data_IF_756734612505
#
_entry.id   IF_756734612505
#
_cell.length_a   1.000
_cell.length_b   1.000
_cell.length_c   1.000
_cell.angle_alpha   90.00
_cell.angle_beta   90.00
_cell.angle_gamma   90.00
#
_symmetry.space_group_name_H-M   'P 1'
#
loop_
_entity.id
_entity.type
_entity.pdbx_description
1 polymer ?
#
# COMPACT_ATOMS: atom_id res chain seq x y z
N UNK A 1 -5.60 -0.83 -13.22
CA UNK A 1 -4.71 -1.91 -13.26
C UNK A 1 -4.89 -3.34 -13.22
N UNK A 2 -4.71 -4.55 -13.69
CA UNK A 2 -5.01 -5.73 -13.75
C UNK A 2 -3.99 -6.13 -12.75
N UNK A 3 -4.24 -6.74 -11.59
CA UNK A 3 -3.43 -7.88 -10.76
C UNK A 3 -2.45 -8.67 -11.89
N UNK A 4 -1.49 -8.72 -11.53
CA UNK A 4 -0.16 -9.46 -12.13
C UNK A 4 -0.87 -11.01 -12.29
N UNK A 5 -0.82 -11.70 -13.50
CA UNK A 5 -0.85 -13.37 -13.61
C UNK A 5 -0.03 -13.86 -12.55
N UNK A 6 0.86 -13.79 -12.22
CA UNK A 6 1.46 -14.74 -11.34
C UNK A 6 1.53 -14.17 -9.85
N UNK A 7 0.08 -13.58 -9.88
CA UNK A 7 -0.38 -13.57 -7.96
C UNK A 7 -1.27 -13.00 -7.66
N UNK A 8 -1.63 -13.06 -6.47
CA UNK A 8 -2.93 -12.65 -6.09
C UNK A 8 -2.72 -11.27 -5.58
N UNK A 9 -4.04 -10.45 -5.98
CA UNK A 9 -3.82 -8.89 -5.12
C UNK A 9 -5.39 -8.87 -4.61
N UNK A 10 -5.23 -8.12 -3.02
CA UNK A 10 -6.83 -8.00 -2.06
C UNK A 10 -6.05 -6.64 -1.75
N UNK A 11 -7.43 -6.21 -0.78
CA UNK A 11 -6.84 -4.83 -0.30
C UNK A 11 -8.15 -4.96 0.82
N UNK A 12 -7.39 -4.22 1.84
CA UNK A 12 -8.15 -4.03 3.20
C UNK A 12 -8.35 -2.46 3.82
N UNK A 13 -9.41 -1.94 3.91
CA UNK A 13 -9.62 -1.10 4.09
C UNK A 13 -10.33 -0.64 5.78
N UNK A 14 -9.71 -0.52 6.90
CA UNK A 14 -9.84 0.13 8.05
C UNK A 14 -9.97 1.56 8.37
N UNK A 15 -11.78 1.29 8.15
CA UNK A 15 -12.14 3.00 8.44
C UNK A 15 -12.28 3.33 10.26
N UNK A 16 -11.75 4.57 10.61
CA UNK A 16 -11.83 5.39 11.36
C UNK A 16 -10.10 4.73 12.20
N UNK A 17 -9.50 4.65 11.25
CA UNK A 17 -8.34 4.41 11.53
C UNK A 17 -6.85 5.08 11.44
N UNK A 18 -6.06 5.48 11.83
CA UNK A 18 -4.69 6.26 11.50
C UNK A 18 -3.82 5.23 11.12
N UNK A 19 -2.85 5.38 10.69
CA UNK A 19 -1.16 4.84 10.47
C UNK A 19 -0.17 5.89 11.01
N UNK A 20 0.03 4.96 11.87
CA UNK A 20 1.09 5.52 12.75
C UNK A 20 2.48 5.13 12.26
N UNK A 21 3.40 5.56 11.75
CA UNK A 21 4.87 5.48 11.27
C UNK A 21 5.97 5.74 12.25
N UNK A 22 6.38 4.40 12.47
CA UNK A 22 7.68 4.71 13.93
C UNK A 22 8.47 4.27 13.23
N UNK A 23 9.72 4.50 14.00
CA UNK A 23 11.39 3.59 13.61
C UNK A 23 11.98 3.31 15.12
N UNK A 24 12.59 1.92 14.75
CA UNK A 24 12.75 1.54 16.17
C UNK A 24 14.43 1.88 16.08
N UNK A 25 15.30 1.52 17.23
CA UNK A 25 16.74 1.89 17.79
C UNK A 25 17.66 2.06 17.07
N UNK A 26 17.49 0.61 15.60
CA UNK A 26 18.59 0.53 14.18
C UNK A 26 17.78 1.54 13.06
N UNK A 27 16.90 2.08 13.12
CA UNK A 27 16.70 2.79 12.12
C UNK A 27 14.95 2.63 11.38
N UNK A 28 14.92 1.10 11.28
CA UNK A 28 13.66 0.71 10.91
C UNK A 28 12.51 0.76 11.14
N UNK A 29 11.29 1.04 10.00
CA UNK A 29 10.34 1.41 9.76
C UNK A 29 9.65 0.47 9.82
N UNK A 30 8.42 0.64 11.01
CA UNK A 30 7.74 -0.23 11.31
C UNK A 30 6.18 0.73 11.29
N UNK A 31 4.74 0.07 11.32
CA UNK A 31 4.05 1.16 11.41
C UNK A 31 2.97 0.31 12.49
N UNK A 32 1.92 1.09 13.19
CA UNK A 32 0.64 0.32 14.11
C UNK A 32 -0.02 1.58 13.54
N UNK A 33 -1.63 0.70 13.65
CA UNK A 33 -2.76 1.60 13.72
C UNK A 33 -3.63 1.61 14.77
N UNK A 34 -4.24 2.90 14.47
CA UNK A 34 -5.02 3.76 15.52
C UNK A 34 -6.50 3.75 15.94
N UNK A 35 -6.99 3.53 16.34
CA UNK A 35 -8.08 4.26 15.72
C UNK A 35 -8.51 5.84 16.25
N UNK A 36 -8.63 6.21 15.34
CA UNK A 36 -9.03 7.71 15.38
C UNK A 36 -10.67 8.29 14.20
N UNK A 37 -11.30 8.64 14.38
CA UNK A 37 -12.18 9.23 13.77
C UNK A 37 -11.79 10.30 12.65
N UNK A 38 -12.45 9.97 11.64
CA UNK A 38 -12.23 10.83 10.24
C UNK A 38 -10.93 10.54 9.78
N UNK A 39 -10.44 9.25 9.96
CA UNK A 39 -9.48 8.79 9.20
C UNK A 39 -9.31 7.25 8.50
N UNK A 40 -9.26 6.92 7.50
CA UNK A 40 -9.23 5.83 6.90
C UNK A 40 -8.24 5.13 6.69
N UNK A 41 -7.44 4.05 7.00
CA UNK A 41 -6.55 3.16 6.12
C UNK A 41 -6.49 1.99 5.20
N UNK A 42 -5.51 2.78 4.24
CA UNK A 42 -6.23 1.36 2.98
C UNK A 42 -4.77 0.79 3.05
N UNK A 43 -4.69 -0.78 2.65
CA UNK A 43 -3.34 -1.51 2.39
C UNK A 43 -3.68 -2.64 1.29
N UNK A 44 -3.00 -1.92 0.46
CA UNK A 44 -3.46 -3.14 -0.73
C UNK A 44 -1.79 -4.04 -1.08
N UNK A 45 -1.81 -5.33 -1.16
CA UNK A 45 -1.01 -6.39 -0.98
C UNK A 45 -0.74 -7.10 -2.82
N UNK A 46 0.19 -7.43 -3.09
CA UNK A 46 0.63 -8.22 -3.44
C UNK A 46 1.42 -9.61 -3.65
N UNK A 47 0.56 -10.73 -3.67
CA UNK A 47 1.47 -12.39 -3.00
C UNK A 47 1.58 -12.55 -4.35
N UNK A 48 2.95 -12.91 -4.72
CA UNK A 48 3.74 -13.33 -5.41
C UNK A 48 2.82 -15.43 -5.56
N UNK A 49 2.17 -15.77 -6.77
CA UNK A 49 2.18 -16.95 -6.75
C UNK A 49 3.37 -17.54 -7.48
N UNK A 50 3.84 -18.69 -6.54
CA UNK A 50 5.57 -19.09 -6.98
C UNK A 50 4.72 -20.88 -7.36
N UNK A 51 4.99 -21.63 -8.27
CA UNK A 51 4.59 -23.00 -8.11
C UNK A 51 5.88 -23.94 -7.54
N UNK A 52 5.58 -24.24 -6.49
CA UNK A 52 6.32 -24.94 -5.19
C UNK A 52 7.92 -25.49 -5.51
N UNK A 53 8.39 -24.57 -6.12
CA UNK A 53 9.48 -24.79 -6.59
C UNK A 53 10.54 -23.54 -5.64
N UNK A 54 9.49 -23.25 -4.58
CA UNK A 54 10.53 -22.64 -3.28
C UNK A 54 9.58 -22.63 -2.17
N UNK A 55 10.19 -23.60 -1.33
CA UNK A 55 9.48 -23.93 0.03
C UNK A 55 9.46 -22.65 0.49
N UNK A 56 10.57 -21.83 0.32
CA UNK A 56 10.88 -20.55 1.57
C UNK A 56 10.10 -19.36 0.44
N UNK A 57 9.23 -19.34 -0.70
CA UNK A 57 9.07 -18.42 -1.72
C UNK A 57 7.74 -17.63 -1.41
N UNK A 58 7.56 -16.94 -0.42
CA UNK A 58 6.86 -16.05 -0.01
C UNK A 58 7.59 -14.96 -0.50
N UNK A 59 6.63 -13.80 -1.48
CA UNK A 59 6.74 -12.61 -1.86
C UNK A 59 5.95 -11.81 -1.69
N UNK A 60 5.98 -10.83 -1.28
CA UNK A 60 4.79 -10.13 -1.14
C UNK A 60 5.00 -8.50 -0.59
N UNK A 61 4.43 -7.54 -1.24
CA UNK A 61 4.25 -6.02 -1.67
C UNK A 61 3.18 -5.84 -1.33
N UNK A 62 3.58 -5.00 -0.41
CA UNK A 62 2.29 -4.17 0.34
C UNK A 62 2.42 -2.67 0.18
N UNK A 63 1.49 -1.71 -0.15
CA UNK A 63 1.40 -0.36 -0.12
C UNK A 63 -0.11 0.04 0.94
N UNK A 64 0.15 0.71 2.34
CA UNK A 64 -0.28 1.47 2.92
C UNK A 64 -0.48 2.51 3.31
N UNK A 65 -1.37 3.52 3.09
CA UNK A 65 -1.83 4.76 3.06
C UNK A 65 -3.11 4.93 4.00
N UNK A 66 -2.96 6.73 4.70
CA UNK A 66 -4.25 6.82 5.01
C UNK A 66 -4.71 7.96 4.59
N UNK A 67 -6.41 8.29 4.50
CA UNK A 67 -6.43 9.40 3.73
C UNK A 67 -7.80 9.91 5.01
N UNK A 68 -8.26 11.25 4.83
CA UNK A 68 -9.22 11.97 5.37
C UNK A 68 -10.09 11.16 4.76
N UNK A 69 -11.50 11.21 5.74
CA UNK A 69 -12.61 10.48 5.26
C UNK A 69 -13.54 11.83 4.05
N UNK A 70 -13.26 12.94 4.62
CA UNK A 70 -13.81 14.20 4.10
C UNK A 70 -13.26 14.39 2.54
N UNK A 71 -12.04 13.53 2.06
CA UNK A 71 -11.81 13.43 0.62
C UNK A 71 -12.30 12.24 -0.41
N UNK A 72 -13.42 11.80 0.20
CA UNK A 72 -14.33 10.70 -0.73
C UNK A 72 -15.79 11.88 -1.30
N UNK A 73 -15.48 13.18 -0.86
CA UNK A 73 -17.20 13.60 -0.72
C UNK A 73 -16.93 13.94 -2.46
N UNK A 74 -16.10 14.31 -3.07
CA UNK A 74 -15.75 14.54 -4.29
C UNK A 74 -14.82 13.78 -5.13
N UNK A 75 -14.78 13.74 -6.33
CA UNK A 75 -13.33 13.12 -6.90
C UNK A 75 -12.54 14.39 -7.08
N UNK A 76 -11.35 13.71 -7.31
CA UNK A 76 -9.77 14.37 -6.76
C UNK A 76 -9.01 13.93 -7.71
N UNK A 77 -8.38 14.45 -8.07
CA UNK A 77 -6.77 13.71 -8.37
C UNK A 77 -5.64 14.48 -7.88
N UNK A 78 -4.15 13.50 -7.86
CA UNK A 78 -3.50 13.91 -7.54
C UNK A 78 -2.82 14.55 -6.27
N UNK A 79 -3.53 14.18 -5.18
CA UNK A 79 -3.90 13.84 -3.79
C UNK A 79 -2.25 13.31 -3.34
N UNK A 80 -1.43 13.97 -2.54
CA UNK A 80 -0.33 13.50 -1.91
C UNK A 80 -0.79 13.21 -0.58
N UNK A 81 -0.97 11.73 -0.44
CA UNK A 81 -1.31 11.16 1.06
C UNK A 81 -0.43 11.35 1.81
N UNK A 82 -0.53 12.16 3.00
CA UNK A 82 0.38 12.74 4.18
C UNK A 82 1.46 11.02 4.79
N UNK A 83 0.33 9.98 4.74
CA UNK A 83 1.86 9.11 5.50
C UNK A 83 0.85 7.86 4.26
N UNK A 84 2.51 6.95 3.90
CA UNK A 84 2.54 6.40 2.93
C UNK A 84 3.75 5.39 3.06
N UNK A 85 3.55 4.27 3.47
CA UNK A 85 4.58 3.21 2.86
C UNK A 85 4.49 2.15 2.07
N UNK A 86 5.73 1.77 1.92
CA UNK A 86 5.81 0.40 1.10
C UNK A 86 6.23 -0.13 1.68
N UNK A 87 5.95 -1.72 1.40
CA UNK A 87 6.71 -2.77 2.24
C UNK A 87 6.75 -4.33 1.63
N UNK A 88 8.04 -4.77 1.85
CA UNK A 88 8.28 -5.91 0.84
C UNK A 88 8.25 -6.93 1.77
N UNK A 89 7.89 -8.37 1.62
CA UNK A 89 8.68 -9.50 2.38
C UNK A 89 8.60 -10.41 1.71
N UNK A 90 10.20 -10.63 2.26
CA UNK A 90 10.32 -11.62 1.31
C UNK A 90 11.47 -12.52 2.49
N UNK A 91 12.10 -13.61 1.73
CA UNK A 91 13.08 -14.65 2.28
C UNK A 91 14.41 -13.40 1.51
N UNK A 92 14.57 -12.20 1.41
CA UNK A 92 15.49 -11.47 0.38
C UNK A 92 16.10 -10.81 1.03
N UNK A 93 17.55 -10.99 1.52
CA UNK A 93 18.52 -10.40 2.28
C UNK A 93 18.88 -9.15 1.74
N UNK A 94 18.62 -8.04 2.69
CA UNK A 94 18.33 -6.55 2.56
C UNK A 94 17.23 -5.75 2.09
N UNK A 95 16.16 -6.42 1.40
CA UNK A 95 15.33 -6.05 0.92
C UNK A 95 13.83 -6.20 1.65
N UNK A 96 13.81 -7.02 2.51
CA UNK A 96 12.32 -7.36 3.67
C UNK A 96 12.03 -5.57 4.18
N UNK A 97 10.81 -5.61 4.58
CA UNK A 97 10.44 -4.10 5.59
C UNK A 97 10.38 -3.50 4.96
N UNK A 98 9.56 -2.12 5.06
CA UNK A 98 8.81 -1.10 4.93
C UNK A 98 10.20 0.20 4.82
N UNK A 99 9.43 1.21 3.87
CA UNK A 99 10.13 1.87 2.86
C UNK A 99 9.54 3.23 2.84
N UNK A 100 9.91 4.39 3.24
CA UNK A 100 9.01 5.42 3.04
C UNK A 100 8.83 5.91 1.58
N UNK A 101 8.13 6.67 1.03
CA UNK A 101 7.26 6.89 -0.30
C UNK A 101 7.27 8.18 -0.85
N UNK A 102 8.20 8.52 -1.41
CA UNK A 102 8.40 9.96 -1.78
C UNK A 102 7.62 10.69 -2.29
N UNK A 103 7.10 10.15 -3.41
CA UNK A 103 6.33 10.40 -4.70
C UNK A 103 4.96 9.71 -4.78
N UNK A 104 4.00 9.81 -3.91
CA UNK A 104 2.81 8.91 -4.48
C UNK A 104 2.01 9.82 -4.25
N UNK A 105 0.98 9.42 -5.45
CA UNK A 105 -0.27 10.73 -5.99
C UNK A 105 -1.54 9.46 -5.84
N UNK A 106 -2.58 9.99 -5.29
CA UNK A 106 -3.95 9.30 -5.18
C UNK A 106 -4.79 9.92 -5.76
N UNK A 107 -5.26 9.13 -6.99
CA UNK A 107 -6.84 10.06 -7.21
C UNK A 107 -8.03 9.32 -6.91
N UNK A 108 -8.95 10.04 -7.19
CA UNK A 108 -10.23 8.68 -6.69
C UNK A 108 -11.51 9.34 -7.93
N UNK A 109 -12.35 8.45 -8.30
CA UNK A 109 -12.88 8.86 -9.04
C UNK A 109 -14.71 8.61 -8.44
N UNK A 110 -15.46 9.90 -7.94
CA UNK A 110 -16.63 9.36 -7.00
C UNK A 110 -17.36 8.23 -7.60
N UNK A 111 -18.13 8.50 -9.18
CA UNK A 111 -18.70 8.35 -9.95
C UNK A 111 -18.26 6.55 -9.54
N UNK A 112 -17.13 6.06 -10.25
CA UNK A 112 -17.46 4.95 -10.20
C UNK A 112 -16.31 3.96 -9.09
N UNK A 113 -16.38 4.80 -8.01
CA UNK A 113 -15.95 4.49 -6.69
C UNK A 113 -14.38 4.19 -7.32
N UNK A 114 -13.42 4.40 -7.79
CA UNK A 114 -12.22 3.98 -8.60
C UNK A 114 -11.07 4.60 -7.28
N UNK A 115 -9.67 4.19 -6.44
CA UNK A 115 -9.23 4.84 -6.19
C UNK A 115 -8.02 4.32 -6.70
N UNK A 116 -7.12 5.52 -7.31
CA UNK A 116 -5.84 5.15 -7.79
C UNK A 116 -4.80 5.34 -7.09
N UNK A 117 -3.79 4.70 -6.69
CA UNK A 117 -2.44 5.12 -6.19
C UNK A 117 -1.35 4.97 -7.10
N UNK A 118 -0.22 5.95 -7.39
CA UNK A 118 0.59 5.93 -8.36
C UNK A 118 1.79 6.15 -7.43
N UNK A 119 3.32 5.84 -7.39
CA UNK A 119 4.34 5.91 -6.90
C UNK A 119 5.64 5.32 -7.27
N UNK A 120 6.89 5.83 -7.56
CA UNK A 120 7.70 5.30 -8.12
C UNK A 120 8.45 4.13 -7.59
N UNK A 121 8.99 3.83 -8.45
CA UNK A 121 10.15 2.58 -7.70
C UNK A 121 10.71 2.81 -6.63
N UNK A 122 10.50 1.84 -5.48
CA UNK A 122 11.61 1.95 -4.56
C UNK A 122 12.27 1.04 -4.31
N UNK A 123 12.54 -0.16 -5.15
CA UNK A 123 13.09 -1.31 -4.87
C UNK A 123 13.07 -1.90 -6.25
N UNK A 124 14.82 -2.44 -7.22
CA UNK A 124 14.89 -3.26 -7.94
C UNK A 124 13.71 -4.40 -8.18
N UNK A 125 13.53 -4.38 -9.39
CA UNK A 125 12.20 -5.31 -9.29
C UNK A 125 10.89 -4.90 -8.81
N UNK A 126 10.18 -4.08 -8.46
CA UNK A 126 9.41 -3.40 -8.18
C UNK A 126 8.07 -3.95 -8.80
N UNK A 127 7.46 -4.85 -8.50
CA UNK A 127 5.79 -5.33 -8.96
C UNK A 127 4.96 -4.15 -9.31
N UNK A 128 4.50 -3.66 -7.69
CA UNK A 128 3.71 -2.83 -7.85
C UNK A 128 4.16 -1.36 -7.99
N UNK A 129 3.28 -0.35 -9.20
CA UNK A 129 3.86 0.89 -9.03
C UNK A 129 2.68 1.87 -9.52
N UNK A 130 1.34 0.91 -9.62
CA UNK A 130 -0.06 1.41 -9.29
C UNK A 130 -0.74 0.67 -9.21
N UNK A 131 -1.77 1.01 -8.31
CA UNK A 131 -2.67 -0.01 -7.50
C UNK A 131 -4.15 0.76 -7.71
N UNK A 132 -5.44 -0.13 -7.62
CA UNK A 132 -6.43 0.41 -8.17
C UNK A 132 -7.34 -0.63 -7.02
N UNK A 133 -7.94 0.53 -6.20
CA UNK A 133 -9.21 -0.22 -5.07
C UNK A 133 -10.47 0.30 -5.56
N UNK A 134 -11.42 -0.40 -6.28
CA UNK A 134 -12.58 -0.62 -6.38
C UNK A 134 -13.43 -0.66 -4.89
N UNK A 135 -14.79 -0.73 -5.40
CA UNK A 135 -15.85 -0.67 -4.89
C UNK A 135 -15.67 -0.82 -2.93
N UNK A 136 -14.73 -0.10 -2.21
CA UNK A 136 -14.49 0.07 -0.88
C UNK A 136 -15.90 0.90 0.05
#
# INVERSE_FOLDING_TARGET
MVCSENGACRFEKHENTSLIIKKDDTGNIYHQKEERSGKTTFAYYYEQNKDGAYVDGHYIEEIIFELDNSVFNTSFKELKPDKILFGVFCYCKGKAGYYQVKNALVSYDKKSKLLTVTFDEIIENQILKSVEIRKF
#
